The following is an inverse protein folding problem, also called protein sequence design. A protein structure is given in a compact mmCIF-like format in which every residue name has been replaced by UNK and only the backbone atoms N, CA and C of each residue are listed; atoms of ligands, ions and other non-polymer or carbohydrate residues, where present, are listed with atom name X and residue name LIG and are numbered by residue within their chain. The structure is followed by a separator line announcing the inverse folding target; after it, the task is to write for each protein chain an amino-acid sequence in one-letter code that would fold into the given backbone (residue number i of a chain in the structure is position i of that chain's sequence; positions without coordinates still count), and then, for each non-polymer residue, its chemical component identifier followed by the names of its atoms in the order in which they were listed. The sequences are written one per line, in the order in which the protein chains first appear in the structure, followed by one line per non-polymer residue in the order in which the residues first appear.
data_IF_994354055910
#
_entry.id   IF_994354055910
#
_cell.length_a   1.000
_cell.length_b   1.000
_cell.length_c   1.000
_cell.angle_alpha   90.00
_cell.angle_beta   90.00
_cell.angle_gamma   90.00
#
_symmetry.space_group_name_H-M   'P 1'
#
loop_
_entity.id
_entity.type
_entity.pdbx_description
1 polymer ?
#
# COMPACT_ATOMS: atom_id res chain seq x y z
N UNK A 1 -1.16 -4.75 10.42
CA UNK A 1 -1.83 -3.38 10.37
C UNK A 1 -3.16 -3.58 9.25
N UNK A 2 -4.19 -2.37 9.83
CA UNK A 2 -5.74 -2.63 9.18
C UNK A 2 -6.23 -1.48 8.41
N UNK A 3 -5.38 -0.26 8.78
CA UNK A 3 -5.35 1.05 8.31
C UNK A 3 -5.91 0.88 6.38
N UNK A 4 -7.25 1.35 5.99
CA UNK A 4 -7.55 1.15 5.20
C UNK A 4 -7.09 2.67 4.22
N UNK A 5 -6.48 2.89 3.13
CA UNK A 5 -6.39 3.70 2.02
C UNK A 5 -7.31 3.88 1.02
N UNK A 6 -7.09 5.19 0.33
CA UNK A 6 -7.74 5.14 -0.57
C UNK A 6 -7.27 4.95 -2.45
N UNK A 7 -7.49 5.55 -3.30
CA UNK A 7 -6.39 4.97 -4.53
C UNK A 7 -5.78 5.53 -4.71
N UNK A 8 -5.26 6.91 -3.53
CA UNK A 8 -4.14 8.03 -4.38
C UNK A 8 -3.22 7.47 -2.99
N UNK A 9 -3.55 6.68 -2.15
CA UNK A 9 -2.46 6.05 -0.89
C UNK A 9 -3.14 7.19 0.39
N UNK A 10 -4.05 8.04 0.14
CA UNK A 10 -4.44 8.99 1.33
C UNK A 10 -5.50 7.79 2.45
N UNK A 11 -4.83 8.75 3.57
CA UNK A 11 -5.82 8.18 4.74
C UNK A 11 -7.60 8.21 4.52
N UNK A 12 -8.30 7.01 4.40
CA UNK A 12 -10.03 6.95 4.05
C UNK A 12 -10.38 6.55 5.39
N UNK A 13 -11.76 6.31 5.64
CA UNK A 13 -12.47 5.49 6.10
C UNK A 13 -12.15 5.87 8.20
N UNK A 14 -12.12 7.57 7.99
CA UNK A 14 -10.86 7.50 9.34
C UNK A 14 -11.90 7.04 10.32
N UNK A 15 -13.33 7.05 10.88
CA UNK A 15 -14.16 6.45 11.81
C UNK A 15 -13.94 4.66 11.68
N UNK A 16 -13.20 3.85 10.95
CA UNK A 16 -12.81 2.99 11.26
C UNK A 16 -10.82 2.72 11.55
N UNK A 17 -10.72 3.47 10.78
CA UNK A 17 -9.04 3.88 11.12
C UNK A 17 -8.68 4.00 12.93
N UNK A 18 -9.82 4.85 13.01
CA UNK A 18 -9.53 5.52 14.56
C UNK A 18 -9.40 4.48 15.87
N UNK A 19 -10.30 3.29 14.93
CA UNK A 19 -10.94 2.24 16.32
C UNK A 19 -9.34 1.10 16.22
N UNK A 20 -8.52 1.56 15.54
CA UNK A 20 -7.43 0.32 15.81
C UNK A 20 -6.34 1.23 16.31
N UNK A 21 -5.72 0.15 17.17
CA UNK A 21 -4.55 0.39 17.74
C UNK A 21 -3.33 -0.10 17.11
N UNK A 22 -2.41 0.56 16.82
CA UNK A 22 -1.17 0.25 16.52
C UNK A 22 -0.35 1.44 15.46
N UNK A 23 0.60 1.03 14.45
CA UNK A 23 1.10 2.13 13.70
C UNK A 23 -0.13 2.47 12.80
N UNK A 24 -0.16 3.93 12.63
CA UNK A 24 -0.61 4.43 11.36
C UNK A 24 -0.01 4.80 10.33
N UNK A 25 -0.91 4.99 9.58
CA UNK A 25 -0.39 5.33 8.16
C UNK A 25 0.88 6.50 7.58
N UNK A 26 0.87 7.47 8.18
CA UNK A 26 1.63 8.31 8.60
C UNK A 26 3.19 8.24 9.30
N UNK A 27 2.90 7.40 10.27
CA UNK A 27 4.21 6.94 11.09
C UNK A 27 4.69 5.59 10.04
N UNK A 28 4.01 5.07 9.27
CA UNK A 28 4.50 3.73 8.35
C UNK A 28 5.25 4.42 7.62
N UNK A 29 4.84 5.42 6.67
CA UNK A 29 5.45 6.50 6.02
C UNK A 29 6.71 7.11 5.81
N UNK A 30 6.97 7.41 7.63
CA UNK A 30 8.00 7.88 7.88
C UNK A 30 9.54 6.61 8.00
N UNK A 31 9.25 5.37 7.80
CA UNK A 31 10.13 4.37 8.11
C UNK A 31 10.85 3.95 6.98
N UNK A 32 11.99 4.19 7.32
CA UNK A 32 13.06 4.22 6.16
C UNK A 32 13.28 3.16 4.92
N UNK A 33 12.77 1.96 5.86
CA UNK A 33 12.89 0.89 5.31
C UNK A 33 11.08 0.00 5.20
N UNK A 34 10.18 0.17 4.29
CA UNK A 34 8.91 -0.15 4.41
C UNK A 34 9.01 -1.10 2.54
N UNK A 35 8.72 -2.25 3.47
CA UNK A 35 8.15 -3.19 1.54
C UNK A 35 7.05 -3.52 2.05
N UNK A 36 6.07 -3.94 0.94
CA UNK A 36 5.07 -4.50 1.06
C UNK A 36 5.69 -5.93 0.49
N UNK A 37 4.63 -6.61 0.80
CA UNK A 37 4.80 -8.00 0.45
C UNK A 37 3.33 -8.95 -0.31
N UNK A 38 2.93 -8.65 -1.50
CA UNK A 38 1.37 -9.08 -2.07
C UNK A 38 1.33 -9.78 -3.22
N UNK A 39 1.02 -10.62 -3.35
CA UNK A 39 0.87 -11.44 -5.04
C UNK A 39 -1.12 -11.00 -5.49
N UNK A 40 -0.69 -11.70 -6.86
CA UNK A 40 -2.09 -11.68 -7.41
C UNK A 40 -2.55 -10.35 -8.15
N UNK A 41 -3.00 -10.65 -9.19
CA UNK A 41 -3.71 -9.14 -10.13
C UNK A 41 -4.73 -8.64 -9.54
N UNK A 42 -5.76 -9.05 -8.66
CA UNK A 42 -6.97 -8.45 -8.11
C UNK A 42 -6.51 -7.34 -6.99
N UNK A 43 -4.90 -7.45 -6.66
CA UNK A 43 -4.80 -6.45 -5.48
C UNK A 43 -3.45 -5.23 -6.19
N UNK A 44 -3.25 -5.36 -7.40
CA UNK A 44 -2.12 -4.43 -8.22
C UNK A 44 -2.84 -3.09 -7.73
N UNK A 45 -4.01 -2.68 -7.99
CA UNK A 45 -4.63 -1.08 -7.42
C UNK A 45 -4.00 -1.01 -6.43
N UNK A 46 -4.42 -1.57 -5.35
CA UNK A 46 -4.00 -1.40 -4.20
C UNK A 46 -2.79 -1.15 -4.06
N UNK A 47 -1.68 -2.01 -4.37
CA UNK A 47 -0.32 -1.98 -4.47
C UNK A 47 0.19 -1.00 -5.06
N UNK A 48 -0.53 -0.28 -5.98
CA UNK A 48 0.03 0.85 -6.57
C UNK A 48 -0.24 2.36 -5.73
N UNK A 49 -1.47 2.19 -5.27
CA UNK A 49 -1.95 2.78 -4.12
C UNK A 49 -1.24 3.13 -2.86
N UNK A 50 -0.64 2.11 -2.37
CA UNK A 50 -0.02 1.98 -1.16
C UNK A 50 1.71 2.67 -2.37
N UNK A 51 1.92 2.24 -3.24
CA UNK A 51 3.44 3.17 -3.68
C UNK A 51 3.33 4.63 -3.82
N UNK A 52 2.51 5.16 -4.97
CA UNK A 52 2.11 6.63 -5.31
C UNK A 52 1.66 7.03 -3.84
N UNK A 53 1.36 6.29 -2.69
CA UNK A 53 1.15 7.20 -1.69
C UNK A 53 2.56 7.35 -0.13
N UNK A 54 3.46 6.60 -1.03
CA UNK A 54 4.28 6.20 0.39
C UNK A 54 4.50 5.39 0.83
N UNK A 55 3.47 5.02 1.03
CA UNK A 55 3.43 3.86 2.50
C UNK A 55 3.77 3.00 2.42
N UNK A 56 4.65 2.61 1.31
CA UNK A 56 5.52 1.67 1.15
C UNK A 56 6.67 1.96 0.04
N UNK A 57 7.82 1.81 0.28
CA UNK A 57 9.25 1.96 -1.05
C UNK A 57 9.94 0.93 -1.33
N UNK A 58 9.18 -0.17 -1.03
CA UNK A 58 9.71 -1.50 -2.23
C UNK A 58 8.47 -2.28 -2.34
N UNK A 59 8.60 -3.19 -2.70
CA UNK A 59 7.53 -4.29 -3.00
C UNK A 59 7.84 -5.54 -3.23
N UNK A 60 7.95 -6.36 -2.85
CA UNK A 60 7.97 -8.07 -3.12
C UNK A 60 6.81 -8.79 -3.39
N UNK A 61 6.76 -9.49 -4.46
CA UNK A 61 5.89 -9.87 -5.50
C UNK A 61 6.54 -10.93 -6.58
N UNK A 62 5.49 -11.83 -6.93
CA UNK A 62 5.73 -12.84 -8.19
C UNK A 62 5.52 -11.92 -9.73
N UNK A 63 6.54 -12.39 -10.26
CA UNK A 63 6.76 -11.97 -12.12
C UNK A 63 5.54 -11.67 -11.96
N UNK A 64 4.58 -12.38 -12.80
CA UNK A 64 3.44 -12.00 -13.18
C UNK A 64 2.64 -10.61 -12.88
N UNK A 65 2.54 -10.91 -11.34
CA UNK A 65 1.73 -9.58 -10.43
C UNK A 65 3.21 -8.36 -10.86
N UNK A 66 4.38 -8.38 -10.62
CA UNK A 66 4.88 -7.52 -10.71
C UNK A 66 4.87 -6.91 -11.94
N UNK A 67 4.42 -7.59 -13.48
CA UNK A 67 4.43 -7.60 -14.75
C UNK A 67 3.26 -6.61 -14.95
N UNK A 68 2.00 -6.71 -14.14
CA UNK A 68 0.98 -6.02 -14.30
C UNK A 68 0.93 -4.40 -13.39
N UNK A 69 1.96 -4.43 -12.38
CA UNK A 69 2.07 -3.38 -11.08
C UNK A 69 2.49 -2.37 -12.18
N UNK A 70 3.82 -2.76 -12.93
CA UNK A 70 4.75 -2.00 -14.29
C UNK A 70 3.79 -1.50 -15.40
N UNK A 71 2.81 -2.20 -16.06
CA UNK A 71 1.95 -2.25 -16.97
C UNK A 71 0.54 -1.06 -16.42
N UNK A 72 0.67 -0.89 -15.47
CA UNK A 72 -0.49 0.04 -14.62
C UNK A 72 0.10 0.97 -13.93
N UNK A 73 1.07 1.33 -13.85
CA UNK A 73 2.42 2.37 -13.30
C UNK A 73 2.18 3.52 -14.40
N UNK A 74 2.78 2.68 -16.05
CA UNK A 74 2.63 3.87 -17.14
C UNK A 74 1.28 4.68 -17.43
#
# INVERSE_FOLDING_TARGET
MANLYDAKGDKCAEHINQKLIGLNLQELNSIEHSFGVAATRTKVSAMLAALKGGLINGLVSDEDTVASVLEQAE
#
